data_IF_299388237214
#
_entry.id   IF_299388237214
#
_cell.length_a   1.000
_cell.length_b   1.000
_cell.length_c   1.000
_cell.angle_alpha   90.00
_cell.angle_beta   90.00
_cell.angle_gamma   90.00
#
_symmetry.space_group_name_H-M   'P 1'
#
loop_
_entity.id
_entity.type
_entity.pdbx_description
1 polymer ?
#
# COMPACT_ATOMS: atom_id res chain seq x y z
N UNK A 1 -3.55 17.49 2.71
CA UNK A 1 -3.47 16.03 2.56
C UNK A 1 -2.29 15.87 2.14
N UNK A 2 -1.30 14.83 2.78
CA UNK A 2 -0.14 14.80 2.42
C UNK A 2 -0.18 13.53 0.98
N UNK A 3 0.33 14.04 -0.33
CA UNK A 3 0.45 12.88 -1.60
C UNK A 3 1.51 11.97 -1.41
N UNK A 4 1.65 11.06 -0.53
CA UNK A 4 2.57 9.66 -0.67
C UNK A 4 2.44 9.21 -1.91
N UNK A 5 4.50 9.20 -2.63
CA UNK A 5 4.43 8.43 -3.56
C UNK A 5 4.77 6.88 -3.24
N UNK A 6 4.64 6.71 -2.23
CA UNK A 6 5.09 5.14 -1.86
C UNK A 6 3.68 4.15 -2.70
N UNK A 7 2.81 4.81 -2.93
CA UNK A 7 1.53 3.75 -3.59
C UNK A 7 1.85 3.70 -4.91
N UNK A 8 3.14 3.98 -5.61
CA UNK A 8 3.51 3.96 -6.88
C UNK A 8 4.52 2.49 -6.52
N UNK A 9 4.90 2.23 -5.70
CA UNK A 9 5.92 0.69 -5.94
C UNK A 9 4.13 -0.74 -5.52
N UNK A 10 3.25 -0.06 -5.50
CA UNK A 10 2.48 -1.22 -5.62
C UNK A 10 1.89 -1.80 -6.70
N UNK A 11 1.62 -3.13 -6.96
CA UNK A 11 1.32 -3.26 -7.86
C UNK A 11 0.34 -3.05 -8.86
N UNK A 12 -0.78 -2.15 -8.42
CA UNK A 12 -1.34 -1.09 -9.33
C UNK A 12 -0.77 0.26 -9.64
N UNK A 13 0.24 1.08 -8.86
CA UNK A 13 1.35 2.00 -9.32
C UNK A 13 2.24 1.37 -10.23
N UNK A 14 2.84 0.27 -10.17
CA UNK A 14 3.65 -0.14 -11.33
C UNK A 14 2.91 -0.59 -11.92
N UNK A 15 2.25 -1.38 -12.29
CA UNK A 15 1.35 -1.29 -13.57
C UNK A 15 0.63 -0.17 -14.21
N UNK A 16 0.09 0.76 -13.41
CA UNK A 16 0.30 2.20 -14.25
C UNK A 16 1.65 3.04 -14.85
N UNK A 17 2.63 2.98 -13.89
CA UNK A 17 3.55 3.47 -14.51
C UNK A 17 4.50 2.51 -16.04
N UNK A 18 4.04 1.30 -15.94
CA UNK A 18 4.27 0.42 -17.14
C UNK A 18 3.23 0.59 -18.52
N UNK A 19 2.38 0.51 -18.02
CA UNK A 19 1.46 1.77 -19.13
C UNK A 19 1.58 2.97 -19.81
N UNK A 20 2.12 3.90 -18.67
CA UNK A 20 2.34 5.28 -19.17
C UNK A 20 3.96 5.02 -19.68
N UNK A 21 5.03 4.36 -19.50
CA UNK A 21 5.83 4.04 -20.32
C UNK A 21 5.44 3.86 -21.44
N UNK A 22 4.83 2.74 -21.93
CA UNK A 22 4.60 1.97 -23.12
C UNK A 22 3.66 3.49 -24.04
N UNK A 23 2.75 4.46 -23.20
CA UNK A 23 2.61 4.87 -23.82
C UNK A 23 3.49 6.39 -24.43
N UNK A 24 4.56 6.33 -23.77
CA UNK A 24 5.44 7.59 -23.96
C UNK A 24 5.97 7.09 -25.23
N UNK A 25 6.67 5.05 -25.05
CA UNK A 25 7.43 5.15 -26.08
C UNK A 25 6.71 4.77 -27.59
N UNK A 26 5.68 4.78 -27.07
CA UNK A 26 4.70 4.41 -28.66
C UNK A 26 3.95 5.98 -29.05
N UNK A 27 5.07 7.48 -28.49
CA UNK A 27 4.37 8.46 -28.93
C UNK A 27 3.05 9.42 -28.46
N UNK A 28 1.94 8.73 -27.79
CA UNK A 28 0.83 8.30 -27.19
C UNK A 28 0.73 9.90 -26.46
N UNK A 29 1.86 9.62 -25.30
CA UNK A 29 1.98 10.62 -24.49
C UNK A 29 3.55 11.53 -24.37
N UNK A 30 3.23 12.52 -23.90
CA UNK A 30 4.51 13.07 -23.38
C UNK A 30 4.89 12.60 -22.26
N UNK A 31 6.20 12.55 -21.98
CA UNK A 31 6.38 12.57 -20.13
C UNK A 31 6.02 13.44 -19.39
N UNK A 32 5.63 14.62 -19.76
CA UNK A 32 5.09 15.70 -18.63
C UNK A 32 3.75 15.32 -18.60
N UNK A 33 3.10 14.94 -19.59
CA UNK A 33 1.44 13.93 -19.40
C UNK A 33 1.47 12.81 -18.50
N UNK A 34 2.33 11.86 -18.62
CA UNK A 34 2.57 10.67 -17.64
C UNK A 34 2.61 11.37 -16.46
N UNK A 35 3.48 12.23 -16.12
CA UNK A 35 3.70 13.04 -14.69
C UNK A 35 2.30 13.81 -13.97
N UNK A 36 2.03 13.85 -15.07
CA UNK A 36 0.34 14.55 -14.27
C UNK A 36 -0.58 13.60 -13.74
N UNK A 37 -0.09 12.40 -14.69
CA UNK A 37 -1.17 11.22 -14.36
C UNK A 37 -1.23 10.19 -13.57
N UNK A 38 0.22 10.49 -13.07
CA UNK A 38 0.98 9.78 -11.76
C UNK A 38 0.51 10.55 -10.52
N UNK A 39 0.92 12.06 -10.13
CA UNK A 39 0.64 12.85 -9.42
C UNK A 39 -0.92 12.76 -8.88
N UNK A 40 -2.00 12.59 -10.07
CA UNK A 40 -3.43 12.75 -9.67
C UNK A 40 -3.70 10.82 -9.32
N UNK A 41 -2.93 9.90 -9.66
CA UNK A 41 -2.71 8.44 -9.02
C UNK A 41 -2.47 8.86 -7.75
N UNK A 42 -1.48 9.33 -7.25
CA UNK A 42 -0.87 9.77 -5.67
C UNK A 42 -1.99 10.49 -5.01
N UNK A 43 -2.73 11.17 -5.33
CA UNK A 43 -3.74 12.24 -5.16
C UNK A 43 -5.02 11.60 -4.26
N UNK A 44 -5.35 10.30 -5.64
CA UNK A 44 -6.93 9.84 -5.36
C UNK A 44 -6.30 7.79 -5.24
N UNK A 45 -5.21 7.73 -4.80
CA UNK A 45 -4.91 6.49 -3.90
C UNK A 45 -5.09 6.98 -2.33
N UNK A 46 -4.42 7.88 -2.37
CA UNK A 46 -4.61 8.41 -0.78
C UNK A 46 -5.55 8.77 -0.07
N UNK A 47 -6.66 9.45 -0.48
CA UNK A 47 -7.65 9.72 -0.48
C UNK A 47 -8.54 8.42 -0.62
N UNK A 48 -8.92 7.54 -1.22
CA UNK A 48 -9.44 6.38 -1.66
C UNK A 48 -9.28 5.32 -0.88
N UNK A 49 -8.30 5.40 0.24
CA UNK A 49 -7.39 4.29 1.37
C UNK A 49 -7.95 5.35 2.51
N UNK A 50 -7.97 6.26 2.99
CA UNK A 50 -8.40 7.24 3.94
C UNK A 50 -9.97 7.09 3.77
N UNK A 51 -10.44 7.14 3.00
CA UNK A 51 -12.08 7.26 2.43
C UNK A 51 -13.25 6.16 2.95
N UNK A 52 -12.42 4.97 2.13
CA UNK A 52 -13.63 4.00 1.55
C UNK A 52 -12.97 2.99 2.54
N UNK A 53 -11.65 2.73 3.28
CA UNK A 53 -11.32 1.80 3.79
C UNK A 53 -11.38 1.68 5.57
N UNK A 54 -12.34 1.10 6.25
CA UNK A 54 -12.23 0.85 7.24
C UNK A 54 -11.95 -0.33 8.08
N UNK A 55 -11.22 -1.44 7.30
CA UNK A 55 -11.01 -2.51 8.24
C UNK A 55 -9.81 -2.83 9.04
N UNK A 56 -9.76 -3.09 10.05
CA UNK A 56 -8.34 -3.08 10.80
C UNK A 56 -7.88 -4.22 10.53
N UNK A 57 -6.92 -4.56 10.72
CA UNK A 57 -5.64 -5.88 10.42
C UNK A 57 -4.99 -6.06 11.81
N UNK A 58 -5.05 -6.69 12.22
CA UNK A 58 -3.97 -7.38 13.41
C UNK A 58 -3.17 -8.69 12.65
N UNK A 59 -1.89 -8.00 13.21
CA UNK A 59 -0.98 -9.60 12.89
C UNK A 59 0.28 -9.25 13.87
N UNK A 60 0.98 -10.53 13.47
CA UNK A 60 2.20 -11.12 13.95
C UNK A 60 3.14 -11.29 13.53
N UNK A 61 4.87 -11.29 13.77
CA UNK A 61 5.56 -11.54 13.10
C UNK A 61 6.95 -11.28 13.71
N UNK A 62 8.23 -11.87 13.92
CA UNK A 62 9.62 -12.10 14.31
C UNK A 62 10.01 -11.18 13.54
N UNK A 63 10.63 -9.67 13.97
CA UNK A 63 11.23 -8.82 13.99
C UNK A 63 12.39 -8.89 13.61
N UNK A 64 13.24 -8.96 12.35
CA UNK A 64 14.34 -9.47 11.67
C UNK A 64 15.08 -8.45 11.69
N UNK A 65 15.05 -7.13 10.96
CA UNK A 65 15.81 -5.51 10.78
C UNK A 65 14.42 -4.19 11.13
N UNK A 66 14.77 -3.15 11.11
CA UNK A 66 14.22 -1.90 11.02
C UNK A 66 15.37 -0.99 10.70
N UNK A 67 14.64 0.01 10.00
CA UNK A 67 14.87 1.69 10.25
C UNK A 67 14.00 2.62 10.12
N UNK A 68 14.63 3.38 10.52
CA UNK A 68 13.48 4.79 10.65
C UNK A 68 14.62 5.75 9.82
N UNK A 69 14.24 6.94 8.67
CA UNK A 69 14.72 7.82 8.40
C UNK A 69 13.90 8.37 7.36
N UNK A 70 14.40 9.84 7.45
CA UNK A 70 13.21 10.90 6.71
C UNK A 70 11.34 10.29 6.71
N UNK A 71 11.07 10.35 8.55
CA UNK A 71 9.97 9.92 8.64
C UNK A 71 9.69 8.73 7.60
N UNK A 72 9.92 7.61 7.26
CA UNK A 72 9.68 6.32 6.92
C UNK A 72 10.55 5.54 7.55
N UNK A 73 9.73 4.57 8.05
CA UNK A 73 9.76 3.16 9.09
C UNK A 73 9.95 2.34 7.50
N UNK A 74 10.69 1.41 8.32
CA UNK A 74 11.09 0.37 6.84
C UNK A 74 10.85 -1.13 8.77
N UNK A 75 10.30 -1.99 7.83
CA UNK A 75 10.30 -3.36 8.91
C UNK A 75 10.72 -4.84 7.71
N UNK A 76 11.42 -5.53 8.42
CA UNK A 76 11.53 -6.89 7.80
C UNK A 76 11.12 -7.84 9.27
N UNK A 77 9.99 -8.46 8.63
CA UNK A 77 9.52 -9.35 9.52
C UNK A 77 9.48 -11.07 9.09
N UNK A 78 9.67 -11.71 9.67
CA UNK A 78 9.37 -13.07 9.61
C UNK A 78 8.42 -13.82 10.15
N UNK A 79 8.19 -15.49 9.86
CA UNK A 79 7.06 -15.65 10.46
C UNK A 79 5.90 -15.34 10.00
N UNK A 80 5.21 -14.33 9.15
CA UNK A 80 4.48 -12.96 9.39
C UNK A 80 3.06 -14.11 9.58
N UNK A 81 2.48 -13.22 10.36
CA UNK A 81 0.73 -14.42 10.20
C UNK A 81 -0.12 -12.76 10.58
N UNK A 82 -1.36 -13.09 9.52
CA UNK A 82 -2.41 -11.92 9.74
C UNK A 82 -3.54 -12.46 10.82
N UNK A 83 -3.97 -11.98 11.36
CA UNK A 83 -4.97 -12.03 12.26
C UNK A 83 -6.19 -11.33 11.57
N UNK A 84 -7.48 -12.35 11.16
CA UNK A 84 -8.45 -11.39 10.73
C UNK A 84 -9.42 -10.89 12.43
N UNK A 85 -9.80 -9.65 12.43
CA UNK A 85 -10.69 -9.40 13.61
C UNK A 85 -11.78 -9.54 13.77
N UNK A 86 -12.42 -9.58 12.36
CA UNK A 86 -13.45 -10.26 12.41
C UNK A 86 -14.07 -11.58 12.38
N UNK A 87 -13.42 -12.35 13.14
CA UNK A 87 -13.34 -13.81 13.69
C UNK A 87 -14.67 -13.77 15.32
N UNK A 88 -15.74 -13.41 14.98
CA UNK A 88 -16.96 -13.59 16.02
C UNK A 88 -17.37 -14.44 15.19
N UNK A 89 -17.12 -15.72 16.33
CA UNK A 89 -17.34 -17.51 16.10
C UNK A 89 -18.83 -17.53 15.94
N UNK A 90 -19.63 -16.90 14.75
CA UNK A 90 -21.36 -16.98 14.40
C UNK A 90 -21.41 -17.63 12.94
N UNK A 91 -20.59 -17.53 12.28
CA UNK A 91 -21.00 -17.96 10.77
C UNK A 91 -20.19 -18.71 9.90
N UNK A 92 -20.26 -20.17 9.83
CA UNK A 92 -19.20 -21.32 9.15
C UNK A 92 -19.31 -21.48 7.73
N UNK A 93 -20.12 -20.95 7.08
CA UNK A 93 -21.08 -21.36 5.93
C UNK A 93 -20.00 -20.24 4.44
N UNK A 94 -19.05 -19.90 4.85
CA UNK A 94 -18.30 -19.02 3.53
C UNK A 94 -17.17 -19.64 4.24
N UNK A 95 -16.26 -20.08 2.86
CA UNK A 95 -14.47 -20.09 3.14
C UNK A 95 -14.24 -18.55 2.36
N UNK A 96 -14.05 -18.01 3.92
CA UNK A 96 -12.46 -16.73 3.92
C UNK A 96 -11.62 -17.06 3.21
N UNK A 97 -10.49 -16.50 2.35
CA UNK A 97 -9.44 -16.71 2.22
C UNK A 97 -8.42 -16.13 2.89
N UNK A 98 -8.07 -17.36 3.60
CA UNK A 98 -7.16 -17.55 4.67
C UNK A 98 -6.02 -17.04 4.14
N UNK A 99 -5.10 -16.19 4.61
CA UNK A 99 -3.95 -15.38 4.14
C UNK A 99 -3.17 -16.21 4.86
N UNK A 100 -1.99 -16.99 4.04
CA UNK A 100 -1.25 -17.90 4.58
C UNK A 100 -0.06 -17.30 5.22
N UNK A 101 0.13 -18.02 6.50
CA UNK A 101 1.65 -17.59 7.00
C UNK A 101 2.71 -17.23 5.74
N UNK A 102 3.30 -16.28 5.78
CA UNK A 102 4.13 -15.54 4.61
C UNK A 102 5.68 -15.62 5.70
N UNK A 103 6.77 -16.36 4.81
CA UNK A 103 7.82 -16.60 5.64
C UNK A 103 8.23 -15.24 5.77
N UNK A 104 8.13 -14.27 4.81
CA UNK A 104 9.09 -12.64 5.16
C UNK A 104 7.77 -11.71 4.75
N UNK A 105 7.90 -10.40 5.03
CA UNK A 105 7.21 -9.54 4.94
C UNK A 105 8.10 -8.57 4.88
N UNK A 106 7.91 -7.39 3.98
CA UNK A 106 8.61 -6.02 4.15
C UNK A 106 7.58 -5.01 4.37
N UNK A 107 7.37 -4.06 5.20
CA UNK A 107 6.42 -2.93 6.02
C UNK A 107 6.94 -1.65 5.59
N UNK A 108 6.45 -0.84 4.80
CA UNK A 108 7.09 0.45 4.28
C UNK A 108 5.89 1.42 5.16
N UNK A 109 6.23 2.34 5.88
CA UNK A 109 5.07 2.89 6.83
C UNK A 109 5.43 4.56 6.94
N UNK A 110 5.00 5.75 6.18
CA UNK A 110 5.41 7.11 6.36
C UNK A 110 4.57 7.33 7.27
N UNK A 111 4.65 8.42 7.79
CA UNK A 111 4.07 9.31 9.26
C UNK A 111 2.88 9.97 8.61
N UNK A 112 1.80 9.18 8.92
CA UNK A 112 0.21 9.54 8.98
C UNK A 112 0.11 11.22 9.58
N UNK A 113 0.81 11.77 10.48
CA UNK A 113 0.89 12.51 10.91
C UNK A 113 0.55 14.18 10.43
N UNK A 114 0.84 14.06 8.52
CA UNK A 114 0.94 15.26 7.72
C UNK A 114 -0.44 14.99 6.84
N UNK A 115 -0.89 14.02 6.92
CA UNK A 115 -1.79 13.71 6.37
C UNK A 115 -3.44 14.29 7.17
N UNK A 116 -3.33 14.19 8.46
CA UNK A 116 -4.56 14.91 9.19
C UNK A 116 -4.39 16.46 9.70
N UNK A 117 -3.73 17.08 9.40
CA UNK A 117 -3.37 18.32 9.55
C UNK A 117 -3.81 19.24 8.33
N UNK A 118 -3.94 18.89 7.42
CA UNK A 118 -4.09 19.97 5.93
C UNK A 118 -5.54 19.52 5.39
#
# INVERSE_FOLDING_TARGET
MANYQLYRETTLGDTLQDTLKEMISQGALTDQAARKVLSEFDRSINLALDKRINKNVQFSGKLSTYRFCDNVWTLILTNFNVKDSNRSQHNAAAPTPQIPVVDKVKIVACDGKNAAQA
#
